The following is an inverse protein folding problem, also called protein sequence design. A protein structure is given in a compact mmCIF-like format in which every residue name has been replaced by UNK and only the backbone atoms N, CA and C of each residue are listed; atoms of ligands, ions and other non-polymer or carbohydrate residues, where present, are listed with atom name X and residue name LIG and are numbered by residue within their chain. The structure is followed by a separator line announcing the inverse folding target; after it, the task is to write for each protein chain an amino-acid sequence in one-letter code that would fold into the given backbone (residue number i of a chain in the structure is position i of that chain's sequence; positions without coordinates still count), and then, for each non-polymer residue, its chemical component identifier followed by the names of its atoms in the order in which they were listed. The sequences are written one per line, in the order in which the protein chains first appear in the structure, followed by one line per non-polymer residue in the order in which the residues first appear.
data_IF_658521339574
#
_entry.id   IF_658521339574
#
_cell.length_a   1.000
_cell.length_b   1.000
_cell.length_c   1.000
_cell.angle_alpha   90.00
_cell.angle_beta   90.00
_cell.angle_gamma   90.00
#
_symmetry.space_group_name_H-M   'P 1'
#
loop_
_entity.id
_entity.type
_entity.pdbx_description
1 polymer ?
#
# COMPACT_ATOMS: atom_id res chain seq x y z
N UNK A 1 -15.00 29.08 27.48
CA UNK A 1 -13.83 28.17 26.84
C UNK A 1 -14.25 27.36 25.12
N UNK A 2 -14.22 27.77 24.02
CA UNK A 2 -14.91 26.76 22.91
C UNK A 2 -13.72 25.56 23.21
N UNK A 3 -14.60 24.53 22.98
CA UNK A 3 -14.75 23.37 23.29
C UNK A 3 -13.63 22.50 21.58
N UNK A 4 -12.94 22.38 21.89
CA UNK A 4 -11.82 21.88 20.87
C UNK A 4 -12.26 20.66 19.91
N UNK A 5 -12.86 20.91 18.81
CA UNK A 5 -13.17 20.75 17.49
C UNK A 5 -12.14 18.93 17.18
N UNK A 6 -12.58 18.19 17.43
CA UNK A 6 -11.71 17.00 17.14
C UNK A 6 -11.85 17.09 15.78
N UNK A 7 -10.76 16.85 15.27
CA UNK A 7 -10.64 16.69 13.76
C UNK A 7 -10.93 15.68 13.25
N UNK A 8 -12.18 15.10 12.26
CA UNK A 8 -12.60 13.57 11.62
C UNK A 8 -11.45 12.98 11.70
N UNK A 9 -11.71 11.68 11.53
CA UNK A 9 -10.41 10.84 11.34
C UNK A 9 -10.77 10.58 10.07
N UNK A 10 -9.36 10.02 9.43
CA UNK A 10 -9.20 10.05 8.00
C UNK A 10 -9.90 8.69 7.96
N UNK A 11 -10.02 8.28 6.51
CA UNK A 11 -10.67 6.55 6.67
C UNK A 11 -9.83 6.20 5.76
N UNK A 12 -9.44 5.08 6.27
CA UNK A 12 -8.66 4.20 5.10
C UNK A 12 -8.07 4.51 3.62
N UNK A 13 -9.43 4.69 2.18
CA UNK A 13 -9.38 5.51 1.45
C UNK A 13 -8.71 6.71 1.53
N UNK A 14 -8.80 7.58 2.22
CA UNK A 14 -8.21 8.84 2.38
C UNK A 14 -6.90 8.82 2.58
N UNK A 15 -6.53 8.10 3.38
CA UNK A 15 -4.67 7.77 3.93
C UNK A 15 -3.91 7.10 2.59
N UNK A 16 -4.88 6.32 1.89
CA UNK A 16 -4.05 5.42 1.00
C UNK A 16 -4.06 6.63 -0.22
N UNK A 17 -5.10 7.38 -0.75
CA UNK A 17 -4.88 8.34 -1.67
C UNK A 17 -4.33 9.14 -1.62
N UNK A 18 -3.63 9.82 -0.45
CA UNK A 18 -2.36 10.50 0.08
C UNK A 18 -1.38 10.08 -0.09
N UNK A 19 -1.19 9.09 -0.10
CA UNK A 19 0.28 8.25 0.37
C UNK A 19 1.09 7.87 -0.96
N UNK A 20 -0.36 7.06 -2.07
CA UNK A 20 -0.29 7.24 -3.30
C UNK A 20 0.13 8.06 -4.24
N UNK A 21 -0.77 9.22 -4.09
CA UNK A 21 -0.26 10.74 -4.23
C UNK A 21 1.03 11.37 -4.34
N UNK A 22 1.47 11.45 -2.87
CA UNK A 22 2.77 11.85 -2.00
C UNK A 22 4.24 11.07 -2.83
N UNK A 23 3.73 9.62 -2.89
CA UNK A 23 4.87 8.89 -3.53
C UNK A 23 5.00 8.79 -4.98
N UNK A 24 3.71 8.83 -5.72
CA UNK A 24 4.06 9.09 -7.22
C UNK A 24 4.09 10.36 -7.63
N UNK A 25 4.59 11.73 -6.94
CA UNK A 25 4.70 12.76 -7.24
C UNK A 25 6.70 12.82 -6.94
N UNK A 26 6.53 12.43 -5.80
CA UNK A 26 8.23 12.39 -6.19
C UNK A 26 8.59 11.00 -6.63
N UNK A 27 7.89 9.70 -7.53
CA UNK A 27 8.48 9.32 -8.05
C UNK A 27 8.83 9.65 -9.61
N UNK A 28 7.57 10.89 -10.05
CA UNK A 28 7.49 11.38 -11.13
C UNK A 28 8.69 12.31 -11.48
N UNK A 29 9.34 12.76 -10.36
CA UNK A 29 10.34 13.63 -10.55
C UNK A 29 11.51 13.11 -10.61
N UNK A 30 11.59 11.37 -11.00
CA UNK A 30 13.34 10.88 -10.88
C UNK A 30 13.33 9.97 -12.32
N UNK A 31 12.12 9.52 -12.92
CA UNK A 31 11.83 9.13 -14.26
C UNK A 31 11.73 9.14 -15.09
N UNK A 32 12.41 8.76 -16.47
CA UNK A 32 11.75 9.85 -17.93
C UNK A 32 10.11 9.50 -17.99
N UNK A 33 9.74 10.51 -18.59
CA UNK A 33 8.11 10.77 -18.97
C UNK A 33 7.49 9.41 -19.34
N UNK A 34 7.78 8.97 -19.78
CA UNK A 34 7.51 7.39 -20.51
C UNK A 34 7.02 6.22 -19.18
N UNK A 35 7.75 6.82 -18.07
CA UNK A 35 7.52 5.91 -16.62
C UNK A 35 6.25 6.70 -15.71
N UNK A 36 6.36 7.96 -16.31
CA UNK A 36 5.59 8.84 -15.25
C UNK A 36 4.04 7.89 -15.26
N UNK A 37 3.31 8.29 -13.86
CA UNK A 37 2.45 7.56 -13.03
C UNK A 37 1.93 6.33 -13.58
N UNK A 38 3.05 5.04 -13.39
CA UNK A 38 3.25 3.56 -13.24
C UNK A 38 3.50 3.05 -12.27
N UNK A 39 3.86 4.06 -10.83
CA UNK A 39 4.25 3.17 -9.80
C UNK A 39 3.66 2.86 -8.85
N UNK A 40 1.65 2.99 -9.21
CA UNK A 40 0.82 2.17 -8.50
C UNK A 40 0.16 1.61 -9.24
N UNK A 41 -0.34 0.41 -8.80
CA UNK A 41 -1.38 -0.41 -9.30
C UNK A 41 -2.77 0.64 -8.91
N UNK A 42 -3.94 0.42 -9.57
CA UNK A 42 -5.31 1.27 -9.13
C UNK A 42 -5.63 1.63 -7.86
N UNK A 43 -6.09 -0.14 -7.52
CA UNK A 43 -7.01 -0.17 -6.20
C UNK A 43 -5.70 -1.03 -5.38
N UNK A 44 -6.01 -1.18 -4.13
CA UNK A 44 -5.18 -2.07 -3.02
C UNK A 44 -6.02 -3.01 -2.53
N UNK A 45 -5.46 -3.75 -1.65
CA UNK A 45 -6.26 -5.03 -0.98
C UNK A 45 -6.12 -4.58 0.69
N UNK A 46 -7.36 -4.50 1.26
CA UNK A 46 -7.58 -4.55 2.38
C UNK A 46 -8.70 -5.94 3.08
N UNK A 47 -7.83 -6.06 3.72
CA UNK A 47 -8.63 -7.26 4.93
C UNK A 47 -9.06 -6.58 6.78
N UNK A 48 -10.19 -6.43 6.93
CA UNK A 48 -9.88 -6.22 8.63
C UNK A 48 -9.96 -7.52 9.22
N UNK A 49 -9.02 -7.91 10.39
CA UNK A 49 -8.28 -8.52 11.06
C UNK A 49 -9.18 -8.57 12.21
N UNK A 50 -9.79 -10.04 12.62
CA UNK A 50 -11.15 -10.20 13.74
C UNK A 50 -10.65 -10.99 14.28
N UNK A 51 -9.70 -12.17 14.40
CA UNK A 51 -9.34 -12.85 15.34
C UNK A 51 -7.62 -13.20 15.39
N UNK A 52 -7.28 -13.70 16.48
CA UNK A 52 -6.10 -14.07 16.69
C UNK A 52 -4.99 -14.83 15.58
N UNK A 53 -5.98 -16.38 15.23
CA UNK A 53 -5.43 -16.97 14.23
C UNK A 53 -5.51 -16.31 12.63
N UNK A 54 -6.43 -15.21 12.64
CA UNK A 54 -5.77 -14.51 11.36
C UNK A 54 -4.95 -13.59 11.20
N UNK A 55 -4.40 -12.86 12.13
CA UNK A 55 -3.37 -12.01 12.97
C UNK A 55 -2.19 -12.81 12.59
N UNK A 56 -2.20 -13.86 13.31
CA UNK A 56 -0.91 -14.68 12.85
C UNK A 56 -0.28 -15.11 11.45
N UNK A 57 -1.51 -15.64 10.81
CA UNK A 57 -1.13 -16.13 9.44
C UNK A 57 -1.35 -14.57 8.22
N UNK A 58 -1.78 -13.42 9.13
CA UNK A 58 -1.21 -12.78 8.23
C UNK A 58 0.48 -11.78 8.22
N UNK A 59 0.46 -12.28 9.56
CA UNK A 59 2.11 -12.07 9.75
C UNK A 59 2.86 -12.49 9.37
N UNK A 60 3.09 -13.78 9.32
CA UNK A 60 3.29 -15.15 8.93
C UNK A 60 3.80 -14.98 7.09
N UNK A 61 2.44 -14.32 6.61
CA UNK A 61 2.86 -14.29 5.17
C UNK A 61 3.35 -12.97 5.12
N UNK A 62 3.57 -11.63 5.47
CA UNK A 62 3.93 -10.60 5.26
C UNK A 62 5.63 -10.46 5.50
N UNK A 63 6.03 -11.59 6.97
CA UNK A 63 7.64 -12.15 7.19
C UNK A 63 8.00 -13.01 6.07
N UNK A 64 7.21 -13.66 5.59
CA UNK A 64 7.59 -14.65 4.19
C UNK A 64 7.57 -14.41 3.03
N UNK A 65 6.84 -13.40 2.93
CA UNK A 65 6.43 -12.80 1.19
C UNK A 65 7.78 -12.69 0.41
N UNK A 66 8.97 -12.04 1.17
CA UNK A 66 10.08 -11.45 0.17
C UNK A 66 10.65 -12.70 -0.32
N UNK A 67 11.21 -13.94 0.81
CA UNK A 67 11.38 -15.25 0.51
C UNK A 67 10.74 -15.99 -0.59
N UNK A 68 9.31 -16.02 -0.70
CA UNK A 68 8.43 -16.35 -1.89
C UNK A 68 8.18 -15.53 -3.05
N UNK A 69 8.75 -14.49 -3.33
CA UNK A 69 8.51 -13.60 -4.13
C UNK A 69 8.75 -14.41 -5.44
N UNK A 70 9.72 -15.03 -5.64
CA UNK A 70 9.63 -15.87 -7.07
C UNK A 70 8.76 -16.96 -7.33
N UNK A 71 8.29 -17.31 -6.48
CA UNK A 71 6.94 -18.31 -6.32
C UNK A 71 5.61 -17.51 -7.01
N UNK A 72 5.89 -16.48 -6.93
CA UNK A 72 4.39 -15.51 -7.54
C UNK A 72 4.01 -15.79 -8.82
N UNK A 73 2.36 -16.08 -9.19
CA UNK A 73 1.96 -16.06 -10.25
C UNK A 73 2.48 -15.00 -11.48
N UNK A 74 2.54 -14.16 -10.47
CA UNK A 74 2.54 -13.00 -11.51
C UNK A 74 4.56 -12.34 -11.32
N UNK A 75 4.80 -13.15 -11.09
CA UNK A 75 6.39 -13.07 -11.04
C UNK A 75 6.78 -13.04 -12.89
N UNK A 76 7.21 -11.85 -12.97
CA UNK A 76 8.16 -12.24 -14.45
C UNK A 76 9.27 -11.63 -14.20
N UNK A 77 10.36 -12.56 -14.54
CA UNK A 77 11.91 -12.01 -14.13
C UNK A 77 12.34 -10.88 -15.58
N UNK A 78 12.36 -9.99 -15.01
CA UNK A 78 12.87 -9.28 -16.13
C UNK A 78 14.38 -9.22 -16.25
N UNK A 79 14.50 -9.89 -17.62
CA UNK A 79 15.75 -9.93 -18.93
C UNK A 79 16.06 -8.81 -19.64
#
# INVERSE_FOLDING_TARGET
MPRRERRPRRSLPELIRGLKSVTTRAYNRLVPESEKNRLWQGSYYDVVIRSEAHYYAVWDYISGNPARWAEDEYYCEST
#
